data_IF_671065942721
#
_entry.id   IF_671065942721
#
_cell.length_a   1.000
_cell.length_b   1.000
_cell.length_c   1.000
_cell.angle_alpha   90.00
_cell.angle_beta   90.00
_cell.angle_gamma   90.00
#
_symmetry.space_group_name_H-M   'P 1'
#
loop_
_entity.id
_entity.type
_entity.pdbx_description
1 polymer ?
#
# COMPACT_ATOMS: atom_id res chain seq x y z
N UNK A 1 16.52 -8.94 -3.22
CA UNK A 1 15.00 -8.97 -3.35
C UNK A 1 14.19 -7.62 -3.05
N UNK A 2 13.85 -7.12 -3.81
CA UNK A 2 12.67 -5.81 -3.48
C UNK A 2 11.36 -6.11 -3.63
N UNK A 3 10.34 -5.70 -2.83
CA UNK A 3 9.22 -6.08 -2.82
C UNK A 3 8.31 -5.06 -2.55
N UNK A 4 7.62 -4.41 -4.11
CA UNK A 4 6.44 -3.20 -3.18
C UNK A 4 5.05 -4.08 -2.33
N UNK A 5 4.58 -3.08 -1.56
CA UNK A 5 3.56 -3.62 -0.26
C UNK A 5 2.56 -2.43 -0.66
N UNK A 6 1.64 -2.15 -0.79
CA UNK A 6 0.26 -1.64 -1.15
C UNK A 6 -0.97 -1.89 -0.12
N UNK A 7 -1.25 -1.03 0.89
CA UNK A 7 -2.81 -1.12 1.23
C UNK A 7 -3.37 0.16 1.17
N UNK A 8 -4.56 -0.49 1.31
CA UNK A 8 -5.63 0.38 0.90
C UNK A 8 -7.20 -0.08 1.49
N UNK A 9 -6.71 -1.06 2.72
CA UNK A 9 -8.06 -1.56 3.67
C UNK A 9 -8.83 -1.00 4.22
N UNK A 10 -9.01 0.19 4.51
CA UNK A 10 -9.78 1.60 5.24
C UNK A 10 -9.86 2.86 4.58
N UNK A 11 -8.82 3.57 5.23
CA UNK A 11 -9.20 4.61 4.90
C UNK A 11 -7.66 5.77 4.99
N UNK A 12 -6.51 4.76 5.03
CA UNK A 12 -5.05 5.20 4.40
C UNK A 12 -4.80 4.92 3.46
N UNK A 13 -4.03 5.27 2.56
CA UNK A 13 -3.47 4.73 1.44
C UNK A 13 -2.06 4.58 1.66
N UNK A 14 -1.12 3.27 1.93
CA UNK A 14 -0.16 2.95 2.50
C UNK A 14 0.72 2.31 1.18
N UNK A 15 2.10 2.76 1.17
CA UNK A 15 2.84 2.17 -0.17
C UNK A 15 4.16 1.77 0.90
N UNK A 16 4.40 0.79 0.99
CA UNK A 16 6.35 0.08 1.70
C UNK A 16 7.19 -0.87 0.85
N UNK A 17 8.17 -0.44 0.72
CA UNK A 17 8.97 -1.18 -0.36
C UNK A 17 10.11 -1.44 1.12
N UNK A 18 10.38 -3.50 0.67
CA UNK A 18 11.47 -3.77 1.68
C UNK A 18 12.35 -4.20 0.54
N UNK A 19 13.65 -4.20 1.04
CA UNK A 19 14.73 -4.55 0.16
C UNK A 19 15.61 -5.33 1.44
N UNK A 20 15.59 -6.88 0.96
CA UNK A 20 16.46 -7.90 1.41
C UNK A 20 16.01 -7.67 2.79
N UNK A 21 15.02 -7.55 2.94
CA UNK A 21 14.59 -7.82 4.74
C UNK A 21 14.45 -6.73 5.28
N UNK A 22 14.91 -5.18 4.83
CA UNK A 22 14.73 -3.96 5.69
C UNK A 22 13.73 -3.26 4.75
N UNK A 23 13.30 -2.37 5.66
CA UNK A 23 12.18 -1.32 4.77
C UNK A 23 12.90 -0.43 4.85
N UNK A 24 13.10 0.18 3.19
CA UNK A 24 13.51 1.43 2.61
C UNK A 24 12.87 2.11 2.33
N UNK A 25 11.51 2.30 2.46
CA UNK A 25 10.20 3.41 2.41
C UNK A 25 9.12 3.06 2.99
N UNK A 26 8.45 3.92 3.88
CA UNK A 26 6.92 3.46 4.18
C UNK A 26 6.55 4.86 3.79
N UNK A 27 5.81 5.16 2.90
CA UNK A 27 4.66 5.93 2.71
C UNK A 27 3.30 6.67 3.01
N UNK A 28 2.68 7.12 3.81
CA UNK A 28 1.07 7.02 4.05
C UNK A 28 0.41 7.76 3.60
N UNK A 29 -0.29 7.94 2.92
CA UNK A 29 -1.45 9.29 2.88
C UNK A 29 -3.10 8.94 3.58
N UNK A 30 -3.02 9.76 4.50
CA UNK A 30 -4.40 9.69 5.35
C UNK A 30 -5.31 10.30 5.35
N UNK A 31 -6.85 9.52 5.24
CA UNK A 31 -7.85 11.08 5.18
C UNK A 31 -8.47 10.89 6.08
N UNK A 32 -7.90 11.10 7.29
CA UNK A 32 -8.53 11.46 8.35
C UNK A 32 -8.81 12.90 8.25
N UNK A 33 -8.62 14.01 7.85
CA UNK A 33 -8.86 14.86 7.47
C UNK A 33 -10.95 14.58 6.25
N UNK A 34 -10.77 14.01 5.34
CA UNK A 34 -11.67 13.87 4.52
C UNK A 34 -12.94 13.39 5.63
N UNK A 35 -12.57 12.05 6.44
CA UNK A 35 -13.79 11.66 7.61
C UNK A 35 -14.46 12.09 8.30
N UNK A 36 -13.71 13.55 8.45
CA UNK A 36 -13.99 14.34 9.71
C UNK A 36 -15.18 14.66 10.03
N UNK A 37 -15.66 14.69 9.31
CA UNK A 37 -17.08 15.59 9.03
C UNK A 37 -18.17 14.44 9.21
N UNK A 38 -17.71 13.03 8.58
CA UNK A 38 -19.20 12.41 9.20
C UNK A 38 -19.06 11.35 10.13
N UNK A 39 -18.14 11.91 11.31
CA UNK A 39 -17.55 10.98 12.66
C UNK A 39 -17.45 9.58 12.35
N UNK A 40 -16.96 9.37 11.31
CA UNK A 40 -16.60 7.61 10.57
C UNK A 40 -16.16 7.91 9.69
N UNK A 41 -15.07 6.61 9.13
CA UNK A 41 -15.07 6.30 7.75
C UNK A 41 -16.30 6.28 6.87
N UNK A 42 -16.07 7.24 5.64
CA UNK A 42 -17.54 7.07 4.58
C UNK A 42 -16.61 6.05 3.38
N UNK A 43 -17.46 5.02 3.55
CA UNK A 43 -16.79 4.03 2.24
C UNK A 43 -16.29 3.99 1.03
N UNK A 44 -17.44 5.18 0.20
CA UNK A 44 -17.32 5.45 -0.91
C UNK A 44 -16.45 6.54 -1.38
N UNK A 45 -16.38 7.42 -0.03
CA UNK A 45 -15.22 9.15 0.14
C UNK A 45 -13.73 8.05 -0.18
N UNK A 46 -13.68 6.96 0.74
CA UNK A 46 -12.35 6.32 0.81
C UNK A 46 -11.69 5.48 -0.55
N UNK A 47 -12.99 4.86 -1.08
CA UNK A 47 -12.81 4.40 -2.18
C UNK A 47 -12.00 5.00 -3.21
N UNK A 48 -12.90 6.61 -3.61
CA UNK A 48 -12.22 7.39 -4.04
C UNK A 48 -11.17 8.03 -3.63
N UNK A 49 -10.73 8.13 -2.69
CA UNK A 49 -9.53 8.96 -2.24
C UNK A 49 -8.18 8.04 -2.23
N UNK A 50 -8.52 6.56 -2.06
CA UNK A 50 -7.59 5.88 -2.49
C UNK A 50 -7.24 5.83 -4.37
N UNK A 51 -8.23 5.84 -4.65
CA UNK A 51 -8.12 6.17 -6.45
C UNK A 51 -7.27 7.44 -6.97
N UNK A 52 -7.66 8.37 -6.46
CA UNK A 52 -6.77 9.59 -6.14
C UNK A 52 -5.26 9.81 -6.35
N UNK A 53 -5.00 9.04 -5.08
CA UNK A 53 -3.62 9.49 -4.71
C UNK A 53 -2.25 8.52 -4.65
N UNK A 54 -3.15 6.64 -4.93
CA UNK A 54 -2.33 5.88 -4.97
C UNK A 54 -0.91 6.00 -5.92
N UNK A 55 -1.19 6.50 -7.24
CA UNK A 55 -0.16 6.96 -7.97
C UNK A 55 0.94 7.34 -7.16
N UNK A 56 0.51 8.74 -6.68
CA UNK A 56 1.26 9.61 -6.04
C UNK A 56 2.36 9.23 -4.63
N UNK A 57 1.21 8.41 -4.03
CA UNK A 57 2.49 7.64 -2.96
C UNK A 57 2.78 6.96 -3.59
N UNK A 58 2.48 5.82 -4.72
CA UNK A 58 4.17 5.16 -5.09
C UNK A 58 4.83 5.90 -5.33
N UNK A 59 4.44 6.71 -6.05
CA UNK A 59 5.84 7.58 -6.27
C UNK A 59 6.85 8.73 -5.13
N UNK A 60 6.18 8.46 -4.31
CA UNK A 60 6.54 9.17 -3.22
C UNK A 60 7.33 7.79 -2.67
N UNK A 61 7.35 6.43 -2.29
CA UNK A 61 7.48 5.54 -1.97
C UNK A 61 9.22 5.13 -2.90
N UNK A 62 9.03 5.10 -3.82
CA UNK A 62 10.19 5.00 -5.00
C UNK A 62 11.40 5.61 -4.80
N UNK A 63 10.90 7.41 -4.73
CA UNK A 63 11.77 8.57 -4.45
C UNK A 63 12.46 8.55 -2.93
N UNK A 64 11.64 7.89 -1.98
CA UNK A 64 12.31 7.59 -0.56
C UNK A 64 13.18 6.32 -0.58
N UNK A 65 12.90 5.82 -1.43
CA UNK A 65 13.54 4.51 -2.06
C UNK A 65 15.07 4.45 -2.79
N UNK A 66 14.61 6.22 -3.30
CA UNK A 66 16.06 5.88 -4.14
C UNK A 66 15.91 4.93 -5.38
N UNK A 67 14.97 3.97 -5.66
CA UNK A 67 14.48 3.29 -6.74
C UNK A 67 13.77 3.58 -7.85
N UNK A 68 13.59 3.04 -8.87
CA UNK A 68 12.78 2.71 -10.36
C UNK A 68 11.93 2.17 -10.08
N UNK A 69 10.59 1.35 -10.52
CA UNK A 69 9.88 0.68 -10.83
C UNK A 69 10.23 -0.41 -11.29
N UNK A 70 11.44 -0.03 -12.09
CA UNK A 70 11.86 -1.37 -12.63
C UNK A 70 12.84 -2.11 -11.70
N UNK A 71 13.24 -1.89 -10.68
CA UNK A 71 14.01 -2.69 -9.99
C UNK A 71 12.72 -3.63 -8.98
N UNK A 72 12.05 -3.47 -8.85
CA UNK A 72 10.80 -4.11 -7.83
C UNK A 72 10.90 -5.60 -8.59
N UNK A 73 10.87 -6.36 -8.00
CA UNK A 73 11.02 -7.88 -8.10
C UNK A 73 9.48 -8.80 -8.08
N UNK A 74 8.70 -8.09 -6.59
CA UNK A 74 7.60 -8.96 -6.83
C UNK A 74 6.35 -7.38 -6.22
N UNK A 75 5.01 -7.71 -6.14
CA UNK A 75 4.06 -6.66 -5.94
C UNK A 75 3.94 -7.64 -4.44
N UNK A 76 3.12 -7.25 -3.40
CA UNK A 76 2.05 -7.40 -2.46
C UNK A 76 0.84 -6.62 -2.28
N UNK A 77 -0.15 -6.80 -2.48
CA UNK A 77 -1.30 -6.18 -2.18
C UNK A 77 -1.97 -6.63 -0.87
N UNK A 78 -3.19 -5.85 0.40
CA UNK A 78 -3.96 -6.21 1.13
C UNK A 78 -4.97 -6.96 0.31
N UNK A 79 -5.40 -8.33 0.41
CA UNK A 79 -7.06 -8.80 -0.31
C UNK A 79 -7.72 -8.54 1.28
N UNK A 80 -7.83 -8.26 2.55
CA UNK A 80 -8.74 -8.43 3.38
C UNK A 80 -7.84 -8.81 4.89
N UNK A 81 -8.82 -8.43 6.24
CA UNK A 81 -10.10 -7.93 5.78
C UNK A 81 -9.88 -6.33 5.76
N UNK A 82 -10.96 -5.77 5.43
CA UNK A 82 -11.27 -4.56 5.08
C UNK A 82 -12.60 -4.01 4.19
N UNK A 83 -12.88 -2.70 4.19
CA UNK A 83 -13.93 -2.16 3.25
C UNK A 83 -13.78 -2.77 1.73
N UNK A 84 -14.67 -3.15 1.18
CA UNK A 84 -14.94 -4.14 0.13
C UNK A 84 -14.52 -2.63 -1.21
N UNK A 85 -14.69 -1.84 -1.50
CA UNK A 85 -14.23 -0.34 -2.57
C UNK A 85 -13.05 0.11 -2.35
N UNK A 86 -12.55 -0.20 -1.01
CA UNK A 86 -10.90 0.22 -0.59
C UNK A 86 -9.95 -0.52 -1.20
N UNK A 87 -10.00 -2.20 -0.48
CA UNK A 87 -9.93 -3.20 -0.83
C UNK A 87 -9.45 -3.38 -2.18
N UNK A 88 -10.49 -3.28 -3.26
CA UNK A 88 -10.97 -3.44 -4.44
C UNK A 88 -9.61 -2.68 -5.47
N UNK A 89 -9.46 -1.16 -4.87
CA UNK A 89 -8.73 -0.10 -5.78
C UNK A 89 -7.16 -0.67 -5.47
N UNK A 90 -6.79 -0.87 -4.21
CA UNK A 90 -5.26 -1.33 -4.13
C UNK A 90 -4.99 -2.58 -4.46
N UNK A 91 -6.11 -3.86 -4.72
CA UNK A 91 -5.73 -5.31 -4.95
C UNK A 91 -5.70 -4.94 -6.84
N UNK A 92 -6.26 -3.90 -7.55
CA UNK A 92 -7.08 -3.67 -8.89
C UNK A 92 -5.79 -3.24 -9.37
N UNK A 93 -5.29 -2.06 -8.84
CA UNK A 93 -4.14 -1.52 -9.15
C UNK A 93 -2.23 -2.57 -9.24
N UNK A 94 -2.61 -2.99 -7.93
CA UNK A 94 -1.42 -3.84 -7.61
C UNK A 94 -1.40 -5.20 -8.52
N UNK A 95 -2.57 -5.52 -8.92
CA UNK A 95 -2.38 -6.89 -10.28
C UNK A 95 -2.20 -6.38 -11.13
N UNK A 96 -2.82 -4.92 -11.61
CA UNK A 96 -2.34 -4.40 -12.84
C UNK A 96 -0.85 -4.23 -12.88
N UNK A 97 -0.32 -3.67 -11.73
CA UNK A 97 1.48 -3.32 -12.23
C UNK A 97 2.05 -4.60 -11.93
N UNK A 98 2.01 -5.94 -11.10
CA UNK A 98 2.70 -7.00 -11.58
C UNK A 98 2.74 -7.38 -12.74
N UNK A 99 1.37 -7.36 -13.43
CA UNK A 99 0.95 -8.08 -14.37
C UNK A 99 1.90 -7.67 -16.02
N UNK A 100 1.35 -5.57 -15.70
CA UNK A 100 2.49 -5.11 -17.03
C UNK A 100 3.59 -5.02 -16.46
N UNK A 101 4.41 -5.39 -15.65
CA UNK A 101 6.01 -5.61 -15.25
C UNK A 101 6.29 -7.27 -15.52
N UNK A 102 5.23 -8.07 -15.79
CA UNK A 102 5.45 -9.42 -15.74
C UNK A 102 6.26 -10.39 -13.93
N UNK A 103 5.43 -9.46 -12.78
CA UNK A 103 5.98 -9.89 -11.47
C UNK A 103 4.90 -10.75 -10.96
N UNK A 104 5.89 -11.49 -9.81
CA UNK A 104 4.70 -12.43 -9.24
C UNK A 104 4.11 -10.86 -8.04
N UNK A 105 2.90 -11.94 -8.01
CA UNK A 105 1.72 -10.71 -7.36
C UNK A 105 1.53 -11.67 -5.89
N UNK A 106 1.65 -10.99 -4.88
CA UNK A 106 1.37 -11.64 -3.47
C UNK A 106 0.26 -10.88 -2.88
N UNK A 107 -0.64 -11.76 -2.59
CA UNK A 107 -2.20 -11.30 -1.46
C UNK A 107 -1.73 -11.43 -0.38
N UNK A 108 -2.09 -10.26 0.42
CA UNK A 108 -1.60 -10.26 1.71
C UNK A 108 -2.91 -10.13 2.41
N UNK A 109 -2.85 -10.99 3.91
CA UNK A 109 -3.58 -10.70 4.86
C UNK A 109 -3.56 -9.30 5.95
N UNK A 110 -4.22 -8.71 6.15
CA UNK A 110 -4.52 -7.42 6.75
C UNK A 110 -3.77 -7.32 8.22
N UNK A 111 -4.30 -8.79 8.69
CA UNK A 111 -3.77 -8.65 10.17
C UNK A 111 -2.22 -9.77 10.16
N UNK A 112 -2.34 -10.53 8.93
CA UNK A 112 -0.75 -10.99 9.11
C UNK A 112 0.25 -9.85 8.42
N UNK A 113 0.05 -8.30 7.95
CA UNK A 113 0.93 -7.61 7.84
C UNK A 113 1.75 -6.80 8.96
N UNK A 114 0.39 -6.88 10.14
CA UNK A 114 0.45 -6.38 11.21
C UNK A 114 1.31 -6.87 12.34
N UNK A 115 1.61 -8.24 11.80
CA UNK A 115 2.02 -9.12 13.03
C UNK A 115 3.27 -9.13 12.66
N UNK A 116 3.22 -8.99 10.99
CA UNK A 116 4.97 -8.81 10.50
C UNK A 116 6.02 -7.88 10.86
N UNK A 117 4.84 -6.99 10.81
CA UNK A 117 5.73 -5.70 11.10
C UNK A 117 6.00 -5.09 12.27
N UNK A 118 5.66 -6.29 13.07
CA UNK A 118 6.54 -5.96 14.68
C UNK A 118 7.59 -6.78 14.64
N UNK A 119 8.39 -7.42 13.78
CA UNK A 119 9.13 -7.88 13.70
C UNK A 119 10.84 -7.01 12.64
N UNK A 120 10.11 -6.08 12.41
CA UNK A 120 10.70 -4.69 11.91
C UNK A 120 11.73 -4.17 12.95
N UNK A 121 13.10 -3.50 12.72
CA UNK A 121 13.78 -2.41 13.74
C UNK A 121 13.37 -0.90 13.08
N UNK A 122 13.07 -0.22 14.16
CA UNK A 122 12.85 1.16 13.24
C UNK A 122 14.24 1.63 12.99
N UNK A 123 14.28 2.33 11.98
CA UNK A 123 13.40 3.77 11.93
C UNK A 123 12.60 3.18 10.76
N UNK A 124 11.00 3.31 11.37
CA UNK A 124 9.80 2.68 10.38
C UNK A 124 9.91 4.01 9.14
N UNK A 125 10.52 4.28 8.64
CA UNK A 125 11.42 5.67 8.10
C UNK A 125 10.19 6.24 7.20
#
# INVERSE_FOLDING_TARGET
MVILGIDTSCDDTGVGIVADGQVVANVVASQTALHAPYGGVMPEAASREHLAVIDQVLQQALDQAGLKLTAIDAVAATYGPGLVGALLVGLSYAKGLAWARGLPFIAVHHLEGHIASSQVAPPFL
#
